data_IF_024968776968
#
_entry.id   IF_024968776968
#
_cell.length_a   1.000
_cell.length_b   1.000
_cell.length_c   1.000
_cell.angle_alpha   90.00
_cell.angle_beta   90.00
_cell.angle_gamma   90.00
#
_symmetry.space_group_name_H-M   'P 1'
#
loop_
_entity.id
_entity.type
_entity.pdbx_description
1 polymer ?
#
# COMPACT_ATOMS: atom_id res chain seq x y z
N UNK A 1 -0.67 4.10 21.02
CA UNK A 1 -1.98 3.54 21.23
C UNK A 1 -2.51 4.04 19.82
N UNK A 2 -3.16 2.72 18.69
CA UNK A 2 -4.04 3.43 17.99
C UNK A 2 -5.18 4.00 18.54
N UNK A 3 -6.11 4.81 19.08
CA UNK A 3 -7.19 5.37 19.26
C UNK A 3 -8.68 5.15 18.69
N UNK A 4 -9.67 4.66 18.99
CA UNK A 4 -10.90 4.81 17.84
C UNK A 4 -11.04 3.65 17.69
N UNK A 5 -12.12 2.99 17.13
CA UNK A 5 -12.93 2.38 16.29
C UNK A 5 -12.73 2.67 15.10
N UNK A 6 -12.15 1.70 13.59
CA UNK A 6 -11.62 1.95 12.47
C UNK A 6 -12.95 2.59 11.86
N UNK A 7 -13.34 4.07 10.92
CA UNK A 7 -14.02 4.18 9.99
C UNK A 7 -13.76 4.21 8.58
N UNK A 8 -14.16 3.08 8.07
CA UNK A 8 -13.50 3.46 6.29
C UNK A 8 -14.57 3.65 5.56
N UNK A 9 -14.42 4.61 4.81
CA UNK A 9 -14.90 4.87 3.03
C UNK A 9 -14.55 3.55 2.37
N UNK A 10 -15.24 3.02 1.93
CA UNK A 10 -15.03 1.88 1.04
C UNK A 10 -15.58 2.87 -0.40
N UNK A 11 -14.64 2.89 -1.12
CA UNK A 11 -14.54 3.37 -2.77
C UNK A 11 -13.85 2.30 -3.65
N UNK A 12 -13.45 1.56 -3.15
CA UNK A 12 -12.89 0.19 -3.84
C UNK A 12 -13.30 -0.52 -4.86
N UNK A 13 -13.65 -0.93 -5.65
CA UNK A 13 -14.31 -2.43 -6.19
C UNK A 13 -14.38 -3.33 -5.47
N UNK A 14 -15.71 -3.64 -4.92
CA UNK A 14 -15.91 -5.47 -4.42
C UNK A 14 -15.03 -6.49 -4.98
N UNK A 15 -15.17 -6.30 -6.72
CA UNK A 15 -14.62 -7.42 -7.33
C UNK A 15 -13.15 -7.55 -6.91
N UNK A 16 -12.41 -6.75 -5.95
CA UNK A 16 -10.91 -6.54 -6.21
C UNK A 16 -10.62 -7.29 -4.70
N UNK A 17 -9.73 -7.99 -4.45
CA UNK A 17 -9.38 -8.50 -3.19
C UNK A 17 -9.29 -7.72 -1.97
N UNK A 18 -8.76 -6.44 -2.40
CA UNK A 18 -8.23 -5.19 -1.66
C UNK A 18 -9.76 -4.97 -0.65
N UNK A 19 -10.68 -4.31 -1.32
CA UNK A 19 -11.59 -3.77 -0.85
C UNK A 19 -12.25 -4.91 -0.30
N UNK A 20 -12.55 -5.70 -0.47
CA UNK A 20 -12.98 -6.97 0.10
C UNK A 20 -12.56 -7.16 1.86
N UNK A 21 -10.63 -7.31 1.79
CA UNK A 21 -10.28 -7.44 2.54
C UNK A 21 -10.15 -6.09 3.51
N UNK A 22 -10.06 -4.85 3.23
CA UNK A 22 -10.66 -4.15 4.04
C UNK A 22 -11.83 -4.32 4.85
N UNK A 23 -12.96 -4.31 4.47
CA UNK A 23 -14.32 -4.71 4.76
C UNK A 23 -14.09 -5.64 6.17
N UNK A 24 -14.04 -6.27 5.30
CA UNK A 24 -13.92 -7.49 6.46
C UNK A 24 -12.47 -7.34 7.67
N UNK A 25 -11.54 -6.52 7.86
CA UNK A 25 -11.24 -6.27 8.78
C UNK A 25 -11.43 -5.57 9.35
N UNK A 26 -12.33 -4.24 8.81
CA UNK A 26 -12.98 -3.15 10.03
C UNK A 26 -13.87 -3.65 10.38
N UNK A 27 -15.05 -4.90 9.90
CA UNK A 27 -16.06 -5.27 10.62
C UNK A 27 -15.31 -6.22 12.02
N UNK A 28 -14.31 -7.21 11.53
CA UNK A 28 -13.84 -7.90 12.68
C UNK A 28 -13.34 -6.86 13.71
N UNK A 29 -13.07 -5.72 13.24
CA UNK A 29 -12.59 -4.76 14.12
C UNK A 29 -13.79 -4.01 14.65
N UNK A 30 -15.05 -4.02 14.79
CA UNK A 30 -16.07 -3.81 15.16
C UNK A 30 -16.13 -2.13 14.14
N UNK A 31 -15.41 -1.87 13.56
CA UNK A 31 -15.68 -0.60 12.65
C UNK A 31 -16.52 -0.53 12.16
N UNK A 32 -16.81 1.00 11.57
CA UNK A 32 -17.88 1.24 10.88
C UNK A 32 -17.32 1.93 9.34
N UNK A 33 -18.23 1.05 8.39
CA UNK A 33 -17.81 0.79 6.74
C UNK A 33 -19.27 1.95 5.97
N UNK A 34 -18.37 3.11 5.91
CA UNK A 34 -19.86 3.68 4.19
C UNK A 34 -19.22 3.48 3.31
N UNK A 35 -20.00 3.78 2.35
CA UNK A 35 -19.96 3.12 1.16
C UNK A 35 -20.40 4.46 0.14
N UNK A 36 -19.50 4.72 -0.39
CA UNK A 36 -19.63 6.52 -1.45
C UNK A 36 -20.46 6.00 -2.37
N UNK A 37 -20.87 7.30 -3.04
CA UNK A 37 -22.23 7.44 -4.00
C UNK A 37 -22.11 6.47 -5.29
N UNK A 38 -20.42 6.17 -5.56
CA UNK A 38 -20.19 5.46 -6.71
C UNK A 38 -20.22 6.34 -7.81
N UNK A 39 -20.09 8.00 -7.72
CA UNK A 39 -19.66 9.14 -8.23
C UNK A 39 -18.12 9.82 -8.18
N UNK A 40 -17.58 10.05 -9.21
CA UNK A 40 -15.91 10.08 -8.87
C UNK A 40 -15.85 11.60 -8.42
N UNK A 41 -16.79 12.58 -9.26
CA UNK A 41 -17.02 13.94 -8.94
C UNK A 41 -17.52 14.50 -7.35
N UNK A 42 -18.09 13.11 -7.08
CA UNK A 42 -18.61 13.45 -5.49
C UNK A 42 -17.73 12.42 -4.41
N UNK A 43 -16.72 11.91 -4.81
CA UNK A 43 -15.99 10.94 -3.84
C UNK A 43 -15.33 12.14 -3.32
N UNK A 44 -14.86 13.63 -3.05
CA UNK A 44 -14.64 14.29 -1.92
C UNK A 44 -15.32 14.77 -1.34
N UNK A 45 -16.63 14.84 -1.84
CA UNK A 45 -18.07 15.27 -0.67
C UNK A 45 -18.09 14.47 0.10
N UNK A 46 -18.30 13.11 -0.12
CA UNK A 46 -18.70 11.75 0.45
C UNK A 46 -17.31 11.31 1.74
N UNK A 47 -15.91 11.68 1.65
CA UNK A 47 -14.80 11.91 2.35
C UNK A 47 -15.09 12.85 3.42
N UNK A 48 -15.42 14.22 3.24
CA UNK A 48 -15.83 15.20 4.35
C UNK A 48 -17.27 15.25 5.03
N UNK A 49 -18.12 14.43 4.41
CA UNK A 49 -19.32 14.10 5.43
C UNK A 49 -19.05 12.52 6.33
N UNK A 50 -18.53 11.36 5.70
CA UNK A 50 -17.96 10.38 6.49
C UNK A 50 -16.80 10.66 7.10
N UNK A 51 -16.13 11.44 7.15
CA UNK A 51 -14.68 12.13 7.83
C UNK A 51 -14.25 10.39 8.48
N UNK A 52 -13.68 9.75 7.56
CA UNK A 52 -13.16 8.54 7.77
C UNK A 52 -11.64 8.65 8.47
N UNK A 53 -11.45 7.27 9.56
CA UNK A 53 -9.85 7.48 10.19
C UNK A 53 -8.81 6.37 9.45
N UNK A 54 -9.51 5.59 8.68
CA UNK A 54 -8.72 4.31 7.84
C UNK A 54 -8.67 4.95 6.28
N UNK A 55 -7.53 5.21 5.93
CA UNK A 55 -7.83 5.40 4.60
C UNK A 55 -7.24 3.70 3.92
N UNK A 56 -7.89 3.86 3.13
CA UNK A 56 -6.91 2.56 1.73
C UNK A 56 -6.60 3.29 0.94
N UNK A 57 -5.31 2.73 0.25
CA UNK A 57 -4.76 4.11 -0.50
C UNK A 57 -4.19 2.82 -1.78
N UNK A 58 -4.32 3.07 -3.29
CA UNK A 58 -3.42 2.40 -4.51
C UNK A 58 -2.47 3.01 -4.59
N UNK A 59 -1.47 3.22 -5.12
CA UNK A 59 0.26 3.92 -5.81
C UNK A 59 -0.78 4.70 -6.85
N UNK A 60 -1.16 4.52 -7.87
CA UNK A 60 -1.96 5.26 -8.25
C UNK A 60 -2.49 6.40 -7.83
N UNK A 61 -2.96 6.61 -7.00
CA UNK A 61 -3.93 7.62 -6.59
C UNK A 61 -2.52 8.73 -5.58
N UNK A 62 -1.68 7.86 -4.65
CA UNK A 62 -0.99 8.76 -4.19
C UNK A 62 0.18 9.76 -5.02
N UNK A 63 0.38 8.57 -6.29
CA UNK A 63 1.19 9.29 -7.79
C UNK A 63 0.55 10.64 -7.75
N UNK A 64 -0.28 10.42 -8.27
CA UNK A 64 -1.34 11.48 -8.57
C UNK A 64 -1.61 12.79 -7.64
N UNK A 65 -1.44 12.52 -6.53
CA UNK A 65 -1.54 13.35 -4.95
C UNK A 65 -0.25 14.35 -4.43
N UNK A 66 0.51 13.07 -5.02
CA UNK A 66 2.35 13.85 -5.45
C UNK A 66 2.66 14.93 -6.42
N UNK A 67 1.97 14.22 -7.46
CA UNK A 67 2.38 15.23 -8.71
C UNK A 67 1.53 16.23 -9.04
N UNK A 68 0.31 16.51 -8.29
CA UNK A 68 -0.51 17.81 -8.20
C UNK A 68 0.37 18.86 -7.21
N UNK A 69 0.71 18.17 -5.86
CA UNK A 69 1.46 19.02 -5.36
C UNK A 69 2.42 19.33 -5.78
N UNK A 70 3.26 18.52 -6.08
CA UNK A 70 4.49 19.28 -6.70
C UNK A 70 4.72 20.50 -7.58
N UNK A 71 3.22 20.05 -8.67
CA UNK A 71 3.35 21.00 -9.76
C UNK A 71 2.78 22.65 -9.12
N UNK A 72 1.94 22.22 -8.22
CA UNK A 72 1.16 23.88 -7.20
C UNK A 72 2.42 24.50 -6.57
N UNK A 73 3.33 23.53 -5.99
CA UNK A 73 4.51 24.41 -5.48
C UNK A 73 5.62 24.90 -6.26
N UNK A 74 5.71 23.93 -7.61
CA UNK A 74 6.83 24.44 -8.66
C UNK A 74 6.33 25.55 -9.28
N UNK A 75 5.29 25.83 -9.45
CA UNK A 75 4.70 27.44 -9.98
C UNK A 75 4.71 28.35 -9.32
N UNK A 76 5.28 27.94 -7.81
CA UNK A 76 5.77 29.14 -6.98
C UNK A 76 7.14 29.39 -6.93
N UNK A 77 7.67 29.05 -8.17
CA UNK A 77 9.26 28.95 -8.34
C UNK A 77 10.24 28.42 -7.34
N UNK A 78 11.45 28.49 -7.27
CA UNK A 78 12.59 28.39 -6.38
C UNK A 78 12.02 27.83 -4.86
N UNK A 79 11.20 28.82 -4.58
CA UNK A 79 11.11 28.76 -2.88
C UNK A 79 10.06 27.90 -2.78
N UNK A 80 8.96 28.02 -3.48
CA UNK A 80 8.49 26.69 -3.87
C UNK A 80 9.00 25.16 -3.47
N UNK A 81 10.13 24.97 -4.26
CA UNK A 81 10.80 23.59 -4.11
C UNK A 81 11.47 23.52 -2.88
N UNK A 82 11.92 24.90 -2.66
CA UNK A 82 12.89 23.80 -1.14
C UNK A 82 12.12 24.21 -0.48
N UNK A 83 10.62 24.71 0.01
CA UNK A 83 9.47 24.86 0.77
C UNK A 83 9.02 23.28 0.79
N UNK A 84 8.53 22.38 -0.22
CA UNK A 84 8.24 21.35 -0.47
C UNK A 84 9.43 20.51 0.16
N UNK A 85 10.46 20.68 -0.42
CA UNK A 85 11.80 19.88 0.49
C UNK A 85 11.56 19.94 1.87
N UNK A 86 11.79 20.69 2.61
CA UNK A 86 11.96 21.26 3.71
C UNK A 86 11.15 20.87 4.85
N UNK A 87 9.30 21.18 4.02
CA UNK A 87 8.48 20.24 4.86
C UNK A 87 8.56 18.93 4.64
N UNK A 88 8.69 18.09 4.04
CA UNK A 88 8.83 17.06 3.72
C UNK A 88 10.03 16.00 4.62
N UNK A 89 11.23 16.34 4.80
CA UNK A 89 12.12 16.58 5.36
C UNK A 89 11.79 17.23 6.99
N UNK A 90 11.10 17.82 7.31
CA UNK A 90 10.78 18.04 8.49
C UNK A 90 9.81 17.20 8.88
N UNK A 91 9.08 16.74 8.12
CA UNK A 91 8.30 15.74 9.33
C UNK A 91 8.47 14.63 8.62
N UNK A 92 9.44 14.05 7.96
CA UNK A 92 9.63 12.99 8.37
C UNK A 92 11.04 12.67 9.22
N UNK A 93 11.70 13.68 9.74
CA UNK A 93 12.65 14.04 10.85
C UNK A 93 11.91 13.98 12.46
N UNK A 94 10.49 13.84 12.40
CA UNK A 94 9.85 14.17 13.46
C UNK A 94 9.45 12.74 13.86
N UNK A 95 8.83 12.13 12.27
CA UNK A 95 7.97 10.96 12.78
C UNK A 95 9.51 9.37 13.08
N UNK A 96 10.69 9.89 12.56
CA UNK A 96 11.90 9.07 12.89
C UNK A 96 12.04 9.25 14.46
N UNK A 97 11.04 10.18 15.54
CA UNK A 97 11.24 10.42 16.79
C UNK A 97 10.07 9.88 17.23
N UNK A 98 9.48 9.26 16.56
CA UNK A 98 8.26 8.73 16.69
C UNK A 98 6.77 9.81 17.05
N UNK A 99 7.47 10.87 16.71
CA UNK A 99 6.32 12.02 16.46
C UNK A 99 5.52 12.06 14.87
N UNK A 100 4.25 11.73 15.79
CA UNK A 100 2.87 11.58 14.00
C UNK A 100 2.07 12.87 14.73
N UNK A 101 2.59 14.20 15.05
CA UNK A 101 2.00 15.25 15.32
C UNK A 101 1.55 15.72 13.67
N UNK A 102 -0.04 16.37 13.74
CA UNK A 102 -0.34 16.56 12.59
C UNK A 102 -0.54 18.51 12.88
N UNK A 103 0.03 18.82 13.91
CA UNK A 103 -0.02 20.61 14.27
C UNK A 103 1.31 21.07 14.31
N UNK A 104 2.12 21.03 13.25
CA UNK A 104 3.59 21.46 12.80
C UNK A 104 3.13 22.83 11.81
N UNK A 105 4.41 23.81 12.04
CA UNK A 105 4.02 24.55 10.82
C UNK A 105 4.03 24.16 8.93
N UNK A 106 4.61 22.98 9.12
CA UNK A 106 4.26 22.02 7.98
C UNK A 106 3.22 21.93 7.17
N UNK A 107 2.35 21.56 8.46
CA UNK A 107 0.83 20.98 8.11
C UNK A 107 0.05 21.94 7.78
N UNK A 108 0.19 23.19 8.79
CA UNK A 108 -0.51 24.02 8.75
C UNK A 108 -0.34 24.78 7.41
N UNK A 109 0.99 24.76 6.73
CA UNK A 109 1.33 25.72 5.22
C UNK A 109 0.77 24.62 4.10
N UNK A 110 0.59 23.17 4.19
CA UNK A 110 1.07 22.49 3.12
C UNK A 110 -0.04 21.28 3.37
N UNK A 111 0.08 20.35 4.50
CA UNK A 111 -0.38 19.09 4.70
C UNK A 111 -2.11 18.85 5.40
N UNK A 112 -1.89 19.60 5.51
CA UNK A 112 -3.74 19.78 6.22
C UNK A 112 -4.37 20.07 5.42
N UNK A 113 -4.53 20.87 4.27
CA UNK A 113 -5.37 20.90 2.89
C UNK A 113 -5.14 19.47 2.66
N UNK A 114 -4.37 18.49 2.17
CA UNK A 114 -4.18 17.04 1.82
C UNK A 114 -5.20 16.49 2.65
N UNK A 115 -4.87 16.33 4.15
CA UNK A 115 -5.69 15.09 5.14
C UNK A 115 -7.36 15.73 4.80
N UNK A 116 -7.46 17.58 5.44
CA UNK A 116 -8.95 18.25 4.90
C UNK A 116 -9.41 17.32 3.33
N UNK A 117 -8.87 17.16 2.39
CA UNK A 117 -9.72 16.60 1.10
C UNK A 117 -10.13 14.84 1.35
N UNK A 118 -9.60 14.85 2.92
CA UNK A 118 -10.09 13.33 2.91
C UNK A 118 -10.82 13.37 4.60
N UNK A 119 -11.42 14.89 4.96
CA UNK A 119 -12.16 14.92 5.57
C UNK A 119 -11.21 14.80 7.27
N UNK A 120 -10.11 15.00 7.21
CA UNK A 120 -9.46 15.27 8.48
C UNK A 120 -9.13 14.51 9.34
N UNK A 121 -10.06 13.45 9.51
CA UNK A 121 -9.87 12.31 10.53
C UNK A 121 -8.83 10.93 10.48
N UNK A 122 -8.02 11.16 9.05
CA UNK A 122 -7.21 10.20 8.84
C UNK A 122 -6.38 10.12 9.82
N UNK A 123 -6.24 8.57 10.64
CA UNK A 123 -5.16 7.99 11.36
C UNK A 123 -4.30 6.88 10.83
N UNK A 124 -4.45 6.68 10.19
CA UNK A 124 -4.25 5.40 9.36
C UNK A 124 -4.35 5.38 8.22
N UNK A 125 -3.28 4.61 7.21
CA UNK A 125 -3.03 4.66 5.77
C UNK A 125 -2.78 3.35 5.51
N UNK A 126 -3.22 2.58 4.89
CA UNK A 126 -2.95 0.84 3.96
C UNK A 126 -3.28 1.25 2.32
N UNK A 127 -1.86 0.99 2.05
CA UNK A 127 -1.52 1.47 0.35
C UNK A 127 -0.67 0.02 -0.04
N UNK A 128 -1.70 -0.76 -1.23
CA UNK A 128 -1.38 -2.20 -1.44
C UNK A 128 -1.58 -2.00 -3.32
N UNK A 129 -1.15 -3.24 -3.90
CA UNK A 129 -1.67 -3.40 -5.02
C UNK A 129 -0.47 -2.86 -6.45
N UNK A 130 0.02 -2.30 -5.91
CA UNK A 130 1.46 -2.05 -6.82
C UNK A 130 2.53 -1.62 -6.06
N UNK A 131 3.51 -1.25 -6.32
CA UNK A 131 4.83 -0.73 -6.25
C UNK A 131 4.84 0.46 -5.88
N UNK A 132 5.59 1.50 -5.07
CA UNK A 132 5.60 2.82 -4.56
C UNK A 132 6.48 3.35 -4.97
N UNK A 133 6.91 4.42 -5.35
CA UNK A 133 8.72 5.13 -5.62
C UNK A 133 8.86 5.43 -3.95
N UNK A 134 9.66 5.04 -3.60
CA UNK A 134 10.66 5.57 -2.40
C UNK A 134 10.03 7.45 -2.16
N UNK A 135 10.31 7.86 -3.25
CA UNK A 135 10.06 9.73 -2.84
C UNK A 135 7.98 9.58 -2.65
N UNK A 136 7.12 9.04 -3.30
CA UNK A 136 6.05 9.13 -2.52
C UNK A 136 6.01 8.59 -2.12
N UNK A 137 6.43 7.40 -1.33
CA UNK A 137 6.01 6.73 -0.02
C UNK A 137 6.74 7.53 1.15
N UNK A 138 7.55 8.77 0.93
CA UNK A 138 8.52 9.59 2.17
C UNK A 138 7.41 10.56 1.89
N UNK A 139 7.10 10.98 0.71
CA UNK A 139 6.05 12.12 0.40
C UNK A 139 4.62 12.16 1.22
N UNK A 140 4.08 11.03 1.03
CA UNK A 140 3.06 10.08 1.72
C UNK A 140 2.62 10.26 3.28
N UNK A 141 4.19 9.83 3.40
CA UNK A 141 4.41 9.48 5.30
C UNK A 141 4.52 10.93 5.93
N UNK A 142 4.58 11.76 5.58
CA UNK A 142 5.20 13.24 5.75
C UNK A 142 3.99 14.02 5.64
N UNK A 143 3.13 13.65 4.44
CA UNK A 143 1.78 14.36 4.41
C UNK A 143 0.41 13.77 5.20
N UNK A 144 0.44 12.41 5.43
CA UNK A 144 -0.60 12.12 6.47
C UNK A 144 0.22 11.71 7.79
N UNK A 145 0.90 11.75 8.30
CA UNK A 145 1.51 11.97 9.29
C UNK A 145 1.18 10.96 10.63
N UNK A 146 0.76 9.90 9.96
CA UNK A 146 0.42 8.96 10.85
C UNK A 146 0.63 7.45 10.20
N UNK A 147 0.63 6.18 11.08
CA UNK A 147 0.98 4.88 10.89
C UNK A 147 0.62 4.81 9.28
N UNK A 148 1.55 4.41 8.06
CA UNK A 148 1.46 4.09 6.65
C UNK A 148 1.95 3.23 6.84
N UNK A 149 0.93 1.95 6.30
CA UNK A 149 1.29 0.23 5.67
C UNK A 149 1.31 0.22 4.50
N UNK A 150 2.67 -0.17 3.64
CA UNK A 150 2.53 -0.69 2.65
C UNK A 150 2.35 -2.55 2.74
N UNK A 151 1.87 -2.64 2.07
CA UNK A 151 1.46 -4.49 1.67
C UNK A 151 1.65 -4.75 0.67
N UNK A 152 1.90 -6.28 0.34
CA UNK A 152 1.94 -6.65 -1.02
C UNK A 152 1.55 -8.05 -0.82
N UNK A 153 0.48 -8.04 -1.84
CA UNK A 153 -0.05 -9.65 -1.91
C UNK A 153 -1.04 -9.39 -3.37
N UNK A 154 -2.05 -10.74 -3.46
CA UNK A 154 -2.17 -10.98 -5.30
C UNK A 154 -3.79 -11.91 -4.46
N UNK A 155 -4.55 -11.68 -5.66
CA UNK A 155 -5.73 -12.16 -5.46
C UNK A 155 -5.84 -13.85 -4.61
N UNK A 156 -4.98 -14.48 -5.19
CA UNK A 156 -4.84 -16.14 -5.02
C UNK A 156 -4.46 -16.19 -3.41
N UNK A 157 -3.78 -15.18 -2.51
CA UNK A 157 -3.63 -15.34 -1.34
C UNK A 157 -3.58 -13.72 -0.22
N UNK A 158 -4.45 -12.83 -0.67
CA UNK A 158 -4.88 -11.77 0.01
C UNK A 158 -4.12 -10.91 0.13
N UNK A 159 -2.81 -11.62 1.04
CA UNK A 159 -1.50 -10.70 1.39
C UNK A 159 -0.30 -11.54 1.70
N UNK A 160 0.90 -11.48 1.30
CA UNK A 160 2.34 -12.14 1.32
C UNK A 160 2.78 -11.08 2.26
N UNK A 161 3.28 -10.10 2.15
CA UNK A 161 4.34 -9.16 2.94
C UNK A 161 3.34 -7.75 3.19
N UNK A 162 3.56 -7.71 4.95
CA UNK A 162 3.02 -6.08 5.03
C UNK A 162 4.35 -5.51 6.09
N UNK A 163 4.49 -4.13 6.00
CA UNK A 163 5.07 -3.37 7.01
C UNK A 163 4.28 -3.40 8.53
N UNK A 164 4.72 -3.25 9.34
CA UNK A 164 4.53 -2.99 10.93
C UNK A 164 4.06 -1.73 10.97
N UNK A 165 3.54 -1.55 11.86
CA UNK A 165 2.73 0.24 12.09
C UNK A 165 4.05 0.95 12.38
N UNK A 166 5.22 0.38 13.19
CA UNK A 166 6.65 1.52 13.50
C UNK A 166 7.41 1.58 12.03
N UNK A 167 6.95 0.69 11.12
CA UNK A 167 8.05 0.85 9.92
C UNK A 167 7.91 2.35 9.22
N UNK A 168 9.02 2.89 8.85
CA UNK A 168 9.42 4.08 8.40
C UNK A 168 9.97 4.45 7.70
N UNK A 169 10.32 2.72 6.69
CA UNK A 169 11.35 2.59 5.53
C UNK A 169 10.52 2.87 4.30
N UNK A 170 11.46 2.79 3.44
CA UNK A 170 10.21 3.85 2.29
C UNK A 170 11.14 2.29 0.96
N UNK A 171 10.31 2.13 -0.04
CA UNK A 171 11.15 0.76 -1.27
C UNK A 171 11.12 -0.73 -0.14
N UNK A 172 11.00 -0.79 0.80
CA UNK A 172 10.70 -2.21 1.38
C UNK A 172 9.25 -2.68 1.57
N UNK A 173 8.91 -3.82 1.34
CA UNK A 173 7.08 -4.32 1.83
C UNK A 173 6.99 -4.72 3.09
N UNK A 174 8.34 -4.74 3.69
CA UNK A 174 8.36 -5.31 5.38
C UNK A 174 8.15 -6.63 5.42
N UNK A 175 7.49 -7.41 6.20
CA UNK A 175 7.98 -9.02 6.46
C UNK A 175 6.79 -9.80 6.31
N UNK A 176 6.93 -11.03 6.10
CA UNK A 176 5.66 -12.28 5.81
C UNK A 176 4.83 -11.94 6.82
N UNK A 177 3.54 -12.25 6.41
CA UNK A 177 2.33 -11.65 7.36
C UNK A 177 2.64 -13.66 8.07
N UNK A 178 1.57 -13.06 9.44
CA UNK A 178 1.77 -14.27 10.24
C UNK A 178 1.03 -15.60 9.48
N UNK A 179 1.56 -16.45 10.72
CA UNK A 179 1.01 -18.41 9.89
C UNK A 179 1.19 -18.30 8.32
N UNK A 180 2.35 -17.89 7.72
CA UNK A 180 2.69 -18.13 6.51
C UNK A 180 4.44 -18.75 6.57
N UNK A 181 4.52 -18.89 5.33
CA UNK A 181 5.76 -19.52 5.36
C UNK A 181 6.50 -19.25 3.75
N UNK A 182 7.83 -18.36 3.77
CA UNK A 182 7.97 -18.07 2.22
C UNK A 182 9.21 -18.92 2.31
N UNK A 183 9.79 -18.79 0.94
CA UNK A 183 10.81 -19.20 0.26
C UNK A 183 11.14 -18.36 -1.27
N UNK A 184 12.23 -18.12 -1.12
CA UNK A 184 12.97 -17.86 -2.79
C UNK A 184 13.18 -18.99 -3.64
N UNK A 185 12.96 -19.01 -4.56
CA UNK A 185 13.21 -20.29 -5.74
C UNK A 185 14.18 -19.74 -6.89
N UNK A 186 15.29 -20.25 -7.29
CA UNK A 186 16.03 -19.59 -8.32
C UNK A 186 15.16 -19.91 -9.41
N UNK A 187 15.15 -18.33 -10.51
CA UNK A 187 14.86 -18.23 -11.74
C UNK A 187 15.97 -18.17 -12.64
N UNK A 188 17.10 -19.03 -13.39
CA UNK A 188 18.35 -19.11 -13.93
C UNK A 188 17.86 -18.04 -15.10
N UNK A 189 16.79 -18.09 -15.68
CA UNK A 189 16.50 -17.42 -16.92
C UNK A 189 17.20 -16.00 -16.56
N UNK A 190 16.47 -15.13 -15.89
CA UNK A 190 17.17 -14.28 -15.21
C UNK A 190 18.03 -13.87 -14.42
N UNK A 191 19.14 -14.99 -13.97
CA UNK A 191 20.07 -14.79 -13.46
C UNK A 191 20.08 -14.44 -11.87
N UNK A 192 19.07 -14.55 -11.21
CA UNK A 192 18.22 -14.77 -9.85
C UNK A 192 18.56 -15.91 -9.10
N UNK A 193 18.84 -15.97 -8.07
CA UNK A 193 19.64 -17.15 -7.18
C UNK A 193 19.42 -17.08 -5.99
N UNK A 194 18.80 -18.21 -5.13
CA UNK A 194 17.83 -17.78 -3.82
C UNK A 194 19.07 -17.57 -2.52
N UNK A 195 20.51 -18.69 -3.18
CA UNK A 195 21.54 -18.65 -2.51
C UNK A 195 22.02 -17.10 -2.29
N UNK A 196 22.02 -16.11 -3.29
CA UNK A 196 22.09 -14.66 -3.39
C UNK A 196 21.00 -13.82 -2.55
N UNK A 197 20.24 -14.59 -2.14
CA UNK A 197 18.84 -13.66 -1.21
C UNK A 197 17.92 -13.29 -2.40
N UNK A 198 18.06 -13.73 -3.42
CA UNK A 198 17.23 -13.03 -4.71
C UNK A 198 16.36 -14.27 -6.03
N UNK A 199 15.39 -14.09 -5.77
CA UNK A 199 14.51 -14.91 -6.69
C UNK A 199 13.17 -14.88 -6.59
N UNK A 200 12.55 -15.98 -6.94
CA UNK A 200 10.48 -15.91 -7.17
C UNK A 200 10.25 -16.08 -5.91
N UNK A 201 9.55 -15.47 -5.63
CA UNK A 201 9.08 -15.52 -3.93
C UNK A 201 7.90 -16.72 -4.51
N UNK A 202 7.59 -17.37 -3.79
CA UNK A 202 6.54 -18.60 -3.25
C UNK A 202 6.27 -18.52 -1.62
N UNK A 203 5.00 -18.80 -1.47
CA UNK A 203 4.24 -18.42 -0.60
C UNK A 203 3.20 -20.00 0.10
N UNK A 204 3.46 -20.32 1.09
CA UNK A 204 2.19 -21.02 1.64
C UNK A 204 1.83 -20.46 2.92
N UNK A 205 0.52 -21.12 3.09
CA UNK A 205 -0.92 -19.98 4.13
C UNK A 205 -1.72 -20.90 4.28
N UNK A 206 -2.40 -20.79 5.41
CA UNK A 206 -3.64 -21.11 5.46
C UNK A 206 -5.02 -20.04 4.17
N UNK A 207 -4.01 -19.13 4.07
CA UNK A 207 -4.99 -18.03 3.09
C UNK A 207 -5.05 -18.21 1.53
N UNK A 208 -4.37 -19.45 1.38
CA UNK A 208 -4.34 -19.53 0.03
C UNK A 208 -5.58 -19.79 -0.86
N UNK A 209 -5.99 -19.53 -1.93
CA UNK A 209 -7.02 -19.46 -2.37
C UNK A 209 -7.24 -21.47 -2.88
N UNK A 210 -8.30 -21.78 -3.47
CA UNK A 210 -8.09 -23.48 -3.59
C UNK A 210 -7.70 -23.43 -5.00
N UNK A 211 -7.76 -22.99 -5.58
CA UNK A 211 -7.57 -22.88 -7.36
C UNK A 211 -8.34 -22.11 -8.35
N UNK A 212 -8.52 -22.11 -9.29
CA UNK A 212 -8.99 -21.27 -10.38
C UNK A 212 -10.36 -21.95 -10.84
N UNK A 213 -11.52 -21.39 -10.73
CA UNK A 213 -12.71 -22.15 -11.34
C UNK A 213 -12.46 -22.34 -12.59
N UNK A 214 -12.35 -24.28 -12.26
CA UNK A 214 -12.82 -24.76 -13.81
C UNK A 214 -11.24 -24.50 -14.68
N UNK A 215 -10.43 -24.46 -13.77
CA UNK A 215 -9.03 -24.19 -14.61
C UNK A 215 -8.05 -25.20 -13.93
N UNK A 216 -8.03 -26.56 -13.73
CA UNK A 216 -7.23 -26.91 -13.30
C UNK A 216 -5.21 -27.22 -13.53
N UNK A 217 -5.53 -27.07 -15.05
CA UNK A 217 -4.43 -26.66 -15.40
C UNK A 217 -3.06 -25.39 -14.81
N UNK A 218 -3.89 -23.92 -14.91
CA UNK A 218 -3.57 -22.91 -14.28
C UNK A 218 -3.28 -23.36 -12.69
N UNK A 219 -4.35 -23.90 -11.86
CA UNK A 219 -4.17 -24.56 -10.63
C UNK A 219 -2.98 -25.07 -10.39
N UNK A 220 -2.54 -25.83 -10.88
CA UNK A 220 -1.21 -26.79 -10.34
C UNK A 220 0.16 -25.83 -11.39
N UNK A 221 -0.34 -24.87 -12.38
CA UNK A 221 0.83 -23.78 -12.31
C UNK A 221 1.09 -22.99 -11.21
N UNK A 222 -0.43 -22.98 -10.61
CA UNK A 222 -0.01 -21.50 -9.59
C UNK A 222 0.59 -22.25 -8.00
N UNK A 223 -0.23 -23.69 -7.57
CA UNK A 223 0.18 -24.51 -6.73
C UNK A 223 0.73 -25.49 -7.16
N UNK A 224 1.89 -25.50 -6.61
CA UNK A 224 3.14 -26.94 -6.84
C UNK A 224 2.38 -28.41 -5.67
N UNK A 225 2.77 -29.03 -5.95
CA UNK A 225 2.21 -30.39 -5.34
C UNK A 225 2.73 -30.35 -4.22
N UNK A 226 3.88 -29.76 -3.29
CA UNK A 226 3.88 -28.97 -2.17
C UNK A 226 2.80 -27.99 -1.30
N UNK A 227 1.91 -27.60 -2.29
CA UNK A 227 0.67 -26.71 -1.81
C UNK A 227 1.82 -24.99 -1.63
N UNK A 228 2.84 -24.81 -2.39
CA UNK A 228 3.46 -23.69 -2.54
C UNK A 228 2.48 -23.18 -3.54
N UNK A 229 2.12 -21.42 -3.53
CA UNK A 229 2.23 -21.01 -4.00
C UNK A 229 3.05 -19.81 -5.02
N UNK A 230 3.42 -20.22 -6.35
CA UNK A 230 4.55 -19.72 -7.35
C UNK A 230 3.88 -17.96 -7.72
N UNK A 231 4.29 -16.69 -7.03
CA UNK A 231 4.00 -15.69 -7.23
C UNK A 231 4.08 -15.34 -8.74
N UNK A 232 4.86 -15.57 -9.27
CA UNK A 232 5.82 -14.71 -10.64
C UNK A 232 6.10 -13.73 -10.58
N UNK A 233 6.51 -13.06 -8.75
CA UNK A 233 6.94 -12.35 -8.65
C UNK A 233 8.30 -12.25 -8.17
N UNK A 234 9.66 -11.48 -8.76
CA UNK A 234 11.34 -11.84 -8.25
C UNK A 234 11.09 -10.75 -6.82
N UNK A 235 11.22 -11.03 -5.37
CA UNK A 235 11.92 -10.96 -4.39
C UNK A 235 12.85 -10.80 -3.91
N UNK A 236 13.59 -9.88 -3.25
CA UNK A 236 14.80 -9.50 -2.85
C UNK A 236 14.91 -9.54 -1.25
N UNK A 237 15.80 -10.80 -0.14
CA UNK A 237 15.82 -10.33 0.81
C UNK A 237 16.68 -8.87 1.37
N UNK A 238 16.46 -8.19 1.97
CA UNK A 238 17.33 -6.82 2.92
C UNK A 238 17.97 -7.03 3.85
N UNK A 239 19.00 -6.42 4.32
CA UNK A 239 20.17 -6.82 5.05
C UNK A 239 18.89 -7.42 6.28
N UNK A 240 17.59 -6.59 6.12
CA UNK A 240 17.22 -5.85 7.70
C UNK A 240 16.02 -7.29 7.42
N UNK A 241 16.15 -8.27 7.26
CA UNK A 241 15.45 -9.84 6.76
C UNK A 241 13.73 -8.86 6.90
N UNK A 242 13.71 -7.89 6.14
CA UNK A 242 12.43 -7.51 5.21
C UNK A 242 12.57 -7.69 3.48
N UNK A 243 11.75 -7.72 2.93
CA UNK A 243 11.11 -8.04 1.29
C UNK A 243 11.26 -6.78 0.35
N UNK A 244 12.10 -6.64 -0.52
CA UNK A 244 11.48 -5.98 -1.58
C UNK A 244 11.62 -6.59 -3.14
N UNK A 245 10.53 -6.10 -3.47
CA UNK A 245 9.77 -6.57 -4.78
C UNK A 245 10.66 -5.92 -6.07
N UNK A 246 11.63 -6.53 -6.99
CA UNK A 246 12.27 -6.18 -7.73
C UNK A 246 11.97 -6.59 -9.59
N UNK A 247 11.58 -6.89 -9.66
CA UNK A 247 10.77 -7.67 -11.01
C UNK A 247 9.57 -8.58 -11.07
N UNK A 248 9.23 -8.82 -12.04
CA UNK A 248 8.28 -9.95 -12.38
C UNK A 248 9.22 -11.20 -13.18
N UNK A 249 8.98 -12.55 -12.75
CA UNK A 249 9.48 -13.92 -13.81
C UNK A 249 8.96 -13.69 -15.24
N UNK A 250 7.80 -13.32 -15.47
CA UNK A 250 7.49 -13.44 -17.01
C UNK A 250 6.90 -11.68 -17.03
N UNK A 251 7.47 -11.06 -18.40
CA UNK A 251 6.79 -9.59 -18.36
C UNK A 251 5.49 -9.41 -18.98
N UNK A 252 4.48 -9.99 -18.28
CA UNK A 252 2.91 -9.11 -18.21
C UNK A 252 3.22 -8.40 -17.63
N UNK A 253 3.12 -7.10 -18.18
CA UNK A 253 2.40 -5.89 -18.01
C UNK A 253 1.28 -6.68 -17.02
N UNK A 254 0.66 -7.18 -15.77
CA UNK A 254 -0.46 -6.73 -14.99
C UNK A 254 -0.80 -5.38 -14.85
N UNK A 255 -1.36 -4.59 -16.13
CA UNK A 255 -2.17 -3.63 -15.51
C UNK A 255 -3.38 -3.72 -14.69
N UNK A 256 -2.82 -3.37 -13.44
CA UNK A 256 -3.81 -3.11 -12.37
C UNK A 256 -5.01 -2.01 -13.06
N UNK A 257 -5.20 -1.98 -14.44
CA UNK A 257 -6.97 -1.61 -15.09
C UNK A 257 -7.64 -2.50 -14.57
N UNK A 258 -8.02 -2.15 -13.62
CA UNK A 258 -9.97 -1.76 -13.92
C UNK A 258 -9.70 -1.47 -12.28
N UNK A 259 -9.12 -0.21 -11.88
CA UNK A 259 -10.47 0.61 -11.09
C UNK A 259 -11.59 0.42 -12.71
N UNK A 260 -12.46 -0.34 -12.83
CA UNK A 260 -13.92 0.41 -13.39
C UNK A 260 -14.52 1.48 -12.82
N UNK A 261 -13.69 2.83 -13.05
CA UNK A 261 -14.13 4.53 -13.51
C UNK A 261 -14.51 4.13 -14.61
N UNK A 262 -16.25 3.66 -14.63
CA UNK A 262 -16.93 4.20 -15.64
C UNK A 262 -18.39 5.05 -14.85
#
# INVERSE_FOLDING_TARGET
>A
KIEGTPRLLNYLPLAHVFGCGAIVAVTYLGGEIGFWQGKIDKLIDDFHDFRPTLLTMVPRLLNKLYDKVRLELRRKGILGRVLFRLSVQGKLALIRRENLSQNTIWDKLIFDKIRQSFGGKINRVVVTGAPLSPDVCRFSRAAFSCPFIECYGQTECVIIFSQTINDTKSGEIGIPVSMSYVKLVDVPEKEYYAKDGIGEICFRSPTLFKGYLKDEAKTCEAIDEEGWLHTGDIGQWTLHKTMKIVDRKKNMYKVCISICLW
#
